data_IF_014164260437
#
_entry.id   IF_014164260437
#
_cell.length_a   1.000
_cell.length_b   1.000
_cell.length_c   1.000
_cell.angle_alpha   90.00
_cell.angle_beta   90.00
_cell.angle_gamma   90.00
#
_symmetry.space_group_name_H-M   'P 1'
#
loop_
_entity.id
_entity.type
_entity.pdbx_description
1 polymer ?
#
# COMPACT_ATOMS: atom_id res chain seq x y z
N UNK A 1 5.03 -1.62 4.32
CA UNK A 1 4.68 -0.43 4.22
C UNK A 1 3.48 -0.41 2.73
N UNK A 2 3.57 -1.29 1.51
CA UNK A 2 2.67 -1.16 0.94
C UNK A 2 1.80 -1.10 0.89
N UNK A 3 0.72 -2.20 2.00
CA UNK A 3 -0.39 -1.89 2.50
C UNK A 3 -1.11 -0.48 3.22
N UNK A 4 -0.66 -0.22 3.99
CA UNK A 4 -0.39 1.27 4.34
C UNK A 4 -0.45 1.97 3.40
N UNK A 5 0.11 2.23 2.65
CA UNK A 5 0.38 3.08 1.32
C UNK A 5 -0.99 3.11 0.45
N UNK A 6 -0.80 1.65 -0.31
CA UNK A 6 -2.43 1.30 -0.72
C UNK A 6 -3.50 1.75 0.06
N UNK A 7 -4.13 1.66 1.00
CA UNK A 7 -5.42 2.36 1.97
C UNK A 7 -5.42 3.47 1.95
N UNK A 8 -4.37 4.38 2.18
CA UNK A 8 -4.17 6.30 2.02
C UNK A 8 -5.15 6.39 1.16
N UNK A 9 -3.88 5.67 0.00
CA UNK A 9 -4.46 6.09 -2.18
C UNK A 9 -5.25 5.94 -1.96
N UNK A 10 -6.26 4.81 -1.21
CA UNK A 10 -7.71 4.69 -2.28
C UNK A 10 -8.68 5.63 -1.42
N UNK A 11 -8.27 5.66 -0.42
CA UNK A 11 -9.14 6.83 1.04
C UNK A 11 -8.89 8.01 0.22
N UNK A 12 -7.79 8.49 -0.20
CA UNK A 12 -7.86 9.64 -0.96
C UNK A 12 -8.10 9.54 -2.14
N UNK A 13 -8.32 8.71 -3.17
CA UNK A 13 -8.94 8.00 -4.62
C UNK A 13 -11.04 8.65 -4.30
N UNK A 14 -10.86 7.54 -3.15
CA UNK A 14 -12.55 7.61 -3.30
C UNK A 14 -12.98 8.97 -2.22
N UNK A 15 -12.01 9.79 -1.71
CA UNK A 15 -12.54 11.57 -0.80
C UNK A 15 -12.22 12.00 -2.51
N UNK A 16 -11.56 11.98 -3.05
CA UNK A 16 -11.55 12.90 -4.62
C UNK A 16 -12.58 12.65 -5.57
N UNK A 17 -12.65 11.60 -5.54
CA UNK A 17 -14.27 11.08 -6.17
C UNK A 17 -15.43 11.18 -5.56
N UNK A 18 -15.68 11.20 -4.56
CA UNK A 18 -16.89 11.95 -3.33
C UNK A 18 -16.83 13.21 -3.77
N UNK A 19 -15.80 13.93 -3.86
CA UNK A 19 -15.73 15.89 -4.06
C UNK A 19 -15.80 15.73 -5.21
N UNK A 20 -15.84 15.17 -6.02
CA UNK A 20 -15.77 16.00 -7.73
C UNK A 20 -14.71 16.24 -8.17
N UNK A 21 -13.50 16.02 -7.18
CA UNK A 21 -12.48 16.92 -7.68
C UNK A 21 -11.35 15.76 -8.55
N UNK A 22 -11.95 14.57 -8.77
CA UNK A 22 -11.28 13.72 -9.33
C UNK A 22 -11.25 13.92 -11.15
N UNK A 23 -9.51 13.71 -11.56
CA UNK A 23 -9.38 13.86 -12.88
C UNK A 23 -10.40 13.53 -14.18
N UNK A 24 -11.31 14.03 -14.54
CA UNK A 24 -12.16 13.85 -15.54
C UNK A 24 -11.76 12.62 -16.61
N UNK A 25 -10.67 12.85 -17.18
CA UNK A 25 -9.64 11.94 -18.01
C UNK A 25 -9.76 10.62 -17.67
N UNK A 26 -9.59 10.25 -16.59
CA UNK A 26 -8.84 9.12 -15.75
C UNK A 26 -9.76 7.56 -15.94
N UNK A 27 -11.02 7.82 -16.94
CA UNK A 27 -11.69 6.97 -17.26
C UNK A 27 -11.94 7.07 -18.97
N UNK A 28 -11.12 7.89 -19.38
CA UNK A 28 -11.34 8.24 -21.12
C UNK A 28 -9.90 8.00 -21.73
N UNK A 29 -9.05 7.60 -21.23
CA UNK A 29 -7.68 6.97 -21.30
C UNK A 29 -7.74 5.60 -22.34
N UNK A 30 -7.96 5.55 -23.33
CA UNK A 30 -7.76 4.66 -24.57
C UNK A 30 -6.24 4.33 -23.82
N UNK A 31 -5.86 3.68 -23.66
CA UNK A 31 -4.30 3.87 -23.26
C UNK A 31 -4.01 2.42 -23.72
N UNK A 32 -3.79 1.83 -24.95
CA UNK A 32 -3.64 0.50 -25.37
C UNK A 32 -1.90 0.60 -24.47
N UNK A 33 -2.50 -0.19 -23.66
CA UNK A 33 -0.72 -0.41 -22.55
C UNK A 33 -0.80 -1.82 -23.48
N UNK A 34 0.24 -1.93 -24.52
CA UNK A 34 1.03 -3.32 -24.51
C UNK A 34 1.76 -4.14 -23.94
N UNK A 35 0.36 -4.94 -23.02
CA UNK A 35 1.37 -5.70 -22.20
C UNK A 35 1.99 -6.51 -22.22
N UNK A 36 3.57 -6.36 -21.63
CA UNK A 36 4.38 -7.13 -21.70
C UNK A 36 4.00 -8.57 -20.80
N UNK A 37 3.71 -9.68 -21.76
CA UNK A 37 3.59 -10.86 -21.06
C UNK A 37 4.46 -11.13 -20.24
N UNK A 38 4.49 -11.27 -18.90
CA UNK A 38 5.12 -11.95 -18.08
C UNK A 38 4.87 -11.11 -16.80
N UNK A 39 3.36 -11.63 -15.78
CA UNK A 39 3.22 -12.49 -14.54
C UNK A 39 1.90 -12.93 -14.07
N UNK A 40 1.55 -14.01 -14.19
CA UNK A 40 0.21 -14.47 -13.69
C UNK A 40 -0.11 -14.04 -12.44
N UNK A 41 0.45 -13.15 -11.51
CA UNK A 41 0.46 -12.71 -9.91
C UNK A 41 -0.34 -11.85 -10.06
N UNK A 42 -0.60 -11.20 -10.94
CA UNK A 42 -1.16 -9.63 -11.59
C UNK A 42 -2.37 -9.94 -11.82
N UNK A 43 -2.65 -10.97 -12.40
CA UNK A 43 -4.08 -10.97 -13.45
C UNK A 43 -5.34 -10.13 -12.97
N UNK A 44 -6.28 -9.37 -13.57
CA UNK A 44 -6.97 -8.90 -12.93
C UNK A 44 -8.50 -9.91 -12.49
N UNK A 45 -8.13 -11.23 -12.83
CA UNK A 45 -8.92 -12.33 -12.66
C UNK A 45 -8.63 -13.21 -11.45
N UNK A 46 -7.25 -12.89 -10.71
CA UNK A 46 -6.44 -13.36 -9.36
C UNK A 46 -7.05 -12.44 -8.31
N UNK A 47 -7.34 -11.03 -8.60
CA UNK A 47 -7.60 -10.42 -7.46
C UNK A 47 -8.75 -10.49 -6.57
N UNK A 48 -8.80 -10.76 -5.28
CA UNK A 48 -9.57 -10.68 -4.35
C UNK A 48 -10.45 -9.08 -4.60
N UNK A 49 -11.52 -9.85 -5.27
CA UNK A 49 -13.02 -8.67 -5.52
C UNK A 49 -13.32 -8.00 -4.24
N UNK A 50 -12.87 -7.20 -3.15
CA UNK A 50 -13.68 -6.38 -2.13
C UNK A 50 -14.57 -5.99 -2.65
N UNK A 51 -15.83 -6.21 -2.12
CA UNK A 51 -16.86 -5.68 -2.59
C UNK A 51 -17.50 -4.54 -1.47
N UNK A 52 -17.43 -3.52 -1.83
CA UNK A 52 -17.79 -1.79 -1.14
C UNK A 52 -18.83 -1.82 -1.49
N UNK A 53 -19.40 -2.04 -0.01
CA UNK A 53 -21.05 -1.93 -0.29
C UNK A 53 -21.42 -0.55 -0.61
N UNK A 54 -22.54 -1.06 -1.77
CA UNK A 54 -22.64 -0.39 -2.34
C UNK A 54 -23.97 0.46 -2.00
N UNK A 55 -24.16 1.56 -1.63
CA UNK A 55 -24.81 2.77 -1.03
C UNK A 55 -25.31 3.95 -2.39
N UNK A 56 -26.57 4.07 -2.77
CA UNK A 56 -26.86 4.30 -4.55
C UNK A 56 -26.34 5.67 -4.43
N UNK A 57 -25.63 5.99 -5.32
CA UNK A 57 -25.69 7.26 -6.08
C UNK A 57 -25.37 6.90 -7.77
N UNK A 58 -26.71 7.16 -8.43
CA UNK A 58 -26.69 6.83 -9.90
C UNK A 58 -25.68 7.76 -10.57
N UNK A 59 -24.66 8.06 -10.96
CA UNK A 59 -24.22 8.52 -12.32
C UNK A 59 -24.08 8.03 -13.99
N UNK A 60 -25.21 8.51 -14.08
CA UNK A 60 -24.98 7.87 -15.89
C UNK A 60 -23.89 8.09 -16.33
N UNK A 61 -22.68 6.46 -16.57
CA UNK A 61 -22.06 6.50 -17.58
C UNK A 61 -21.78 4.98 -17.56
N UNK A 62 -22.82 4.64 -18.67
CA UNK A 62 -22.58 2.92 -18.46
C UNK A 62 -21.36 2.49 -19.22
N UNK A 63 -20.51 2.00 -18.46
CA UNK A 63 -19.62 1.15 -18.44
C UNK A 63 -19.33 0.40 -17.27
N UNK A 64 -19.33 -1.26 -17.61
CA UNK A 64 -18.90 -2.54 -16.95
C UNK A 64 -18.53 -1.85 -15.86
N UNK A 65 -19.33 -2.37 -14.26
CA UNK A 65 -18.66 -2.17 -12.83
C UNK A 65 -17.96 -2.92 -12.26
N UNK A 66 -17.08 -3.87 -12.98
CA UNK A 66 -16.73 -4.53 -13.00
C UNK A 66 -14.99 -4.39 -13.13
N UNK A 67 -14.44 -4.20 -14.50
CA UNK A 67 -13.25 -4.27 -15.02
C UNK A 67 -12.75 -2.67 -15.22
N UNK A 68 -13.84 -1.59 -14.90
CA UNK A 68 -13.64 -0.05 -14.79
C UNK A 68 -12.72 0.50 -13.91
N UNK A 69 -12.50 -0.31 -12.06
CA UNK A 69 -12.24 0.37 -11.45
C UNK A 69 -11.06 0.72 -10.96
N UNK A 70 -10.28 -0.79 -11.05
CA UNK A 70 -8.49 -1.33 -10.62
C UNK A 70 -8.05 -0.33 -11.94
N UNK A 71 -8.15 0.02 -13.02
CA UNK A 71 -7.43 0.30 -13.91
C UNK A 71 -7.97 2.33 -13.70
N UNK A 72 -8.69 2.73 -13.22
CA UNK A 72 -9.02 4.33 -12.72
C UNK A 72 -7.57 4.61 -11.54
N UNK A 73 -7.75 3.77 -10.42
CA UNK A 73 -6.99 3.95 -9.03
C UNK A 73 -5.57 3.98 -9.61
N UNK A 74 -5.26 2.83 -10.63
CA UNK A 74 -3.58 2.23 -11.01
C UNK A 74 -3.42 4.01 -12.20
N UNK A 75 -4.56 4.63 -12.52
CA UNK A 75 -4.07 5.79 -13.53
C UNK A 75 -3.63 6.65 -12.64
N UNK A 76 -4.80 6.88 -11.72
CA UNK A 76 -4.58 7.78 -10.30
C UNK A 76 -3.31 7.55 -9.51
N UNK A 77 -2.66 6.77 -9.08
CA UNK A 77 -1.28 6.43 -9.07
C UNK A 77 -0.09 7.07 -9.84
N UNK A 78 -0.27 6.47 -11.35
CA UNK A 78 0.35 7.04 -11.58
C UNK A 78 0.74 8.69 -12.20
N UNK A 79 -0.72 9.30 -11.85
CA UNK A 79 -0.58 10.93 -12.06
C UNK A 79 0.08 11.51 -10.63
N UNK A 80 -0.13 10.91 -9.65
CA UNK A 80 0.69 11.74 -8.24
C UNK A 80 2.58 11.54 -8.77
N UNK A 81 2.75 13.34 -8.19
CA UNK A 81 3.67 13.61 -8.26
C UNK A 81 4.60 12.79 -6.85
N UNK A 82 5.79 12.44 -6.92
CA UNK A 82 6.91 11.97 -6.34
C UNK A 82 6.54 12.33 -4.49
N UNK A 83 6.55 13.80 -4.55
CA UNK A 83 6.32 13.94 -3.08
C UNK A 83 4.92 13.54 -2.51
N UNK A 84 3.61 13.46 -3.21
CA UNK A 84 2.86 13.20 -2.93
C UNK A 84 2.93 11.56 -2.78
N UNK A 85 3.19 10.64 -3.58
CA UNK A 85 3.56 9.42 -2.98
C UNK A 85 4.46 9.15 -2.07
N UNK A 86 5.16 9.75 -1.46
CA UNK A 86 5.88 9.61 -0.42
C UNK A 86 5.27 10.33 0.23
N UNK A 87 4.69 11.36 0.76
CA UNK A 87 3.89 11.31 1.85
C UNK A 87 2.59 10.73 2.04
N UNK A 88 2.03 10.09 0.88
CA UNK A 88 1.47 8.95 1.34
C UNK A 88 2.00 7.57 1.88
N UNK A 89 2.86 7.40 1.62
CA UNK A 89 3.48 5.94 1.87
C UNK A 89 4.71 6.36 3.35
N UNK A 90 4.85 7.69 4.01
CA UNK A 90 5.43 7.73 5.15
C UNK A 90 4.43 7.51 6.12
N UNK A 91 4.76 6.52 7.13
CA UNK A 91 4.20 6.50 8.14
C UNK A 91 4.44 7.75 9.44
N UNK A 92 3.52 7.92 9.79
CA UNK A 92 3.18 8.80 10.87
C UNK A 92 3.35 8.75 12.49
N UNK A 93 3.50 7.38 13.09
CA UNK A 93 2.92 7.15 14.43
C UNK A 93 4.48 6.38 14.78
N UNK A 94 5.55 7.30 15.46
CA UNK A 94 6.71 6.64 16.27
C UNK A 94 6.32 4.97 16.62
N UNK A 95 5.47 4.75 17.47
CA UNK A 95 5.16 3.74 17.90
C UNK A 95 4.80 2.57 16.86
N UNK A 96 4.10 2.64 15.87
CA UNK A 96 3.87 1.61 14.84
C UNK A 96 5.09 1.61 13.62
N UNK A 97 6.36 2.73 13.51
CA UNK A 97 7.87 2.84 13.56
C UNK A 97 7.77 1.46 14.39
N UNK A 98 8.22 1.64 15.36
CA UNK A 98 8.72 0.57 16.69
C UNK A 98 8.06 -0.90 16.44
N UNK A 99 6.84 -0.57 16.17
CA UNK A 99 6.13 -2.26 16.26
C UNK A 99 6.89 -2.54 15.02
N UNK A 100 6.81 -2.45 13.61
CA UNK A 100 7.84 -2.65 13.14
C UNK A 100 9.07 -3.29 12.76
N UNK A 101 9.37 -2.25 13.90
CA UNK A 101 11.01 -2.83 13.89
C UNK A 101 10.76 -4.07 14.64
N UNK A 102 10.11 -4.27 15.73
CA UNK A 102 10.00 -5.43 17.31
C UNK A 102 9.50 -6.27 16.24
N UNK A 103 8.52 -6.25 15.30
CA UNK A 103 8.12 -7.38 14.12
C UNK A 103 9.29 -8.11 13.53
N UNK A 104 10.06 -7.40 12.54
CA UNK A 104 11.17 -7.72 12.05
C UNK A 104 12.32 -8.00 12.66
N UNK A 105 12.48 -7.85 13.68
CA UNK A 105 13.77 -8.33 14.81
C UNK A 105 13.10 -9.79 15.16
N UNK A 106 11.87 -10.09 15.03
CA UNK A 106 11.16 -11.31 15.19
C UNK A 106 11.44 -12.12 14.41
N UNK A 107 10.69 -11.78 13.31
CA UNK A 107 10.73 -13.12 12.04
C UNK A 107 12.77 -12.62 11.67
N UNK A 108 13.02 -11.84 11.76
CA UNK A 108 14.83 -12.24 10.93
C UNK A 108 15.58 -12.34 12.09
N UNK A 109 15.41 -11.77 13.18
CA UNK A 109 16.68 -11.46 14.72
C UNK A 109 17.29 -9.96 14.07
N UNK A 110 17.90 -10.27 15.43
CA UNK A 110 18.01 -8.45 15.83
C UNK A 110 19.43 -8.48 14.91
N UNK A 111 19.35 -7.28 13.88
CA UNK A 111 20.30 -6.82 13.39
C UNK A 111 21.70 -6.36 13.93
N UNK A 112 23.02 -7.32 13.98
CA UNK A 112 23.88 -7.09 14.91
C UNK A 112 25.07 -5.67 14.09
N UNK A 113 24.62 -5.44 13.98
CA UNK A 113 25.22 -3.76 13.07
C UNK A 113 26.18 -3.39 13.69
N UNK A 114 27.44 -3.19 13.62
CA UNK A 114 28.48 -2.35 14.65
C UNK A 114 29.57 -1.44 13.08
N UNK A 115 29.44 -0.05 13.85
CA UNK A 115 29.58 0.21 12.61
C UNK A 115 31.89 0.39 12.95
N UNK A 116 32.62 -0.18 12.09
CA UNK A 116 34.14 -0.46 12.67
C UNK A 116 34.29 1.05 12.73
N UNK A 117 35.44 0.95 13.06
CA UNK A 117 36.56 2.57 13.28
C UNK A 117 36.92 2.99 11.95
N UNK A 118 36.79 2.26 10.54
CA UNK A 118 36.96 2.37 9.43
C UNK A 118 35.95 2.92 9.18
N UNK A 119 34.49 3.21 9.69
CA UNK A 119 33.21 3.43 8.74
C UNK A 119 32.52 2.09 8.23
N UNK A 120 33.28 1.29 8.06
CA UNK A 120 32.68 0.23 7.68
C UNK A 120 31.49 -0.90 8.27
N UNK A 121 30.33 -1.48 8.24
CA UNK A 121 29.16 -1.51 8.64
C UNK A 121 29.54 -3.37 8.29
N UNK A 122 29.52 -3.81 9.47
CA UNK A 122 30.70 -4.85 9.87
C UNK A 122 29.03 -6.01 10.09
N UNK A 123 28.35 -6.83 9.76
CA UNK A 123 27.05 -7.81 9.85
C UNK A 123 27.89 -9.01 10.79
N UNK A 124 28.34 -9.23 11.91
CA UNK A 124 28.87 -10.75 12.31
C UNK A 124 28.00 -11.96 12.36
N UNK A 125 26.94 -12.00 11.87
CA UNK A 125 25.30 -12.95 11.85
C UNK A 125 25.56 -12.89 10.48
N UNK A 126 25.60 -13.63 9.11
CA UNK A 126 24.92 -13.37 8.27
C UNK A 126 24.53 -15.27 8.38
N UNK A 127 23.21 -15.22 8.85
CA UNK A 127 22.32 -16.08 9.07
C UNK A 127 21.60 -16.39 7.63
N UNK A 128 21.82 -17.36 7.00
CA UNK A 128 20.93 -17.18 5.44
C UNK A 128 19.90 -17.97 5.77
N UNK A 129 18.67 -17.69 5.41
CA UNK A 129 17.20 -17.72 5.25
C UNK A 129 16.90 -18.39 3.91
N UNK A 130 16.56 -20.21 4.44
CA UNK A 130 16.35 -20.33 3.24
C UNK A 130 14.29 -20.22 3.02
N UNK A 131 13.93 -19.60 2.23
CA UNK A 131 12.55 -20.14 2.16
C UNK A 131 11.75 -20.99 1.08
N UNK A 132 10.57 -21.24 0.68
CA UNK A 132 10.19 -21.72 -0.15
C UNK A 132 9.60 -20.57 -0.63
N UNK A 133 8.86 -20.64 -1.99
CA UNK A 133 7.96 -19.83 -3.08
C UNK A 133 6.90 -18.98 -2.22
N UNK A 134 6.53 -20.06 -1.60
CA UNK A 134 4.89 -20.33 -0.89
C UNK A 134 5.20 -19.53 0.25
N UNK A 135 6.11 -19.82 1.28
CA UNK A 135 6.80 -18.80 2.11
C UNK A 135 6.85 -17.14 1.99
N UNK A 136 7.84 -17.09 0.98
CA UNK A 136 7.86 -15.66 0.18
C UNK A 136 6.60 -15.19 -0.03
N UNK A 137 5.30 -15.38 -0.84
CA UNK A 137 4.51 -15.04 -1.15
C UNK A 137 3.34 -14.96 0.51
N UNK A 138 3.48 -16.02 1.72
CA UNK A 138 2.62 -15.25 2.73
C UNK A 138 3.31 -13.85 3.31
N UNK A 139 4.51 -14.23 3.49
CA UNK A 139 5.72 -13.09 4.06
C UNK A 139 5.07 -11.74 3.32
N UNK A 140 5.12 -11.55 1.77
CA UNK A 140 4.90 -10.73 1.61
C UNK A 140 3.03 -10.33 1.93
N UNK A 141 2.09 -10.94 1.85
CA UNK A 141 0.83 -10.63 2.10
C UNK A 141 0.28 -10.28 3.34
N UNK A 142 1.30 -11.18 4.57
CA UNK A 142 1.63 -10.17 6.02
C UNK A 142 2.30 -9.10 6.24
N UNK A 143 3.02 -9.20 5.30
CA UNK A 143 3.40 -7.36 5.45
C UNK A 143 2.45 -6.67 4.99
N UNK A 144 2.15 -7.21 3.85
CA UNK A 144 0.63 -5.79 3.03
C UNK A 144 -0.43 -6.07 4.13
N UNK A 145 -0.94 -7.07 4.87
CA UNK A 145 -2.24 -7.02 5.84
C UNK A 145 -1.69 -5.87 7.16
N UNK A 146 -0.34 -5.91 7.78
CA UNK A 146 0.49 -5.34 8.93
C UNK A 146 0.41 -4.00 8.09
N UNK A 147 0.48 -3.79 7.14
CA UNK A 147 1.16 -1.91 7.03
C UNK A 147 -0.60 -1.58 6.58
N UNK A 148 -1.38 -2.06 6.10
CA UNK A 148 -3.17 -2.04 6.12
C UNK A 148 -3.82 -1.93 7.51
N UNK A 149 -3.56 -3.16 8.59
CA UNK A 149 -3.54 -2.42 9.66
C UNK A 149 -3.02 -1.45 10.70
N UNK A 150 -1.67 -1.14 10.33
CA UNK A 150 -1.09 0.14 10.98
C UNK A 150 -1.85 2.00 10.72
N UNK A 151 -2.14 1.37 9.32
CA UNK A 151 -2.89 2.80 9.10
C UNK A 151 -4.70 3.03 9.87
N UNK A 152 -5.12 1.63 10.02
CA UNK A 152 -6.27 1.59 10.59
C UNK A 152 -6.39 2.13 11.96
N UNK A 153 -5.75 1.29 12.71
CA UNK A 153 -4.77 1.67 14.00
C UNK A 153 -4.70 3.29 14.31
N UNK A 154 -3.65 3.56 13.35
CA UNK A 154 -3.67 5.24 13.48
C UNK A 154 -4.75 6.33 13.19
N UNK A 155 -5.49 5.65 12.44
CA UNK A 155 -6.39 6.49 12.25
C UNK A 155 -7.48 6.63 13.14
N UNK A 156 -7.53 5.12 13.92
CA UNK A 156 -8.65 5.07 14.87
C UNK A 156 -8.01 5.87 15.82
N UNK A 157 -6.97 5.65 16.60
CA UNK A 157 -6.99 6.48 17.77
C UNK A 157 -6.88 7.82 17.59
N UNK A 158 -6.08 8.72 16.28
CA UNK A 158 -6.70 9.70 15.80
C UNK A 158 -7.99 10.34 16.39
N UNK A 159 -9.05 9.61 15.65
CA UNK A 159 -10.44 9.80 15.98
C UNK A 159 -11.17 10.31 16.97
N UNK A 160 -10.40 9.53 18.02
CA UNK A 160 -10.30 8.57 19.15
C UNK A 160 -9.90 10.54 20.06
N UNK A 161 -8.69 9.96 19.76
CA UNK A 161 -7.79 11.72 20.81
C UNK A 161 -7.20 12.70 19.89
N UNK A 162 -8.04 13.44 19.53
CA UNK A 162 -8.04 14.98 18.16
C UNK A 162 -7.29 15.66 18.64
N UNK A 163 -7.16 15.77 20.50
CA UNK A 163 -6.31 17.33 20.75
C UNK A 163 -4.67 16.31 21.28
N UNK A 164 -4.35 15.42 20.36
CA UNK A 164 -3.00 14.94 20.71
C UNK A 164 -2.22 15.85 20.10
N UNK A 165 -2.81 15.71 18.35
CA UNK A 165 -1.92 16.54 17.29
C UNK A 165 -2.01 17.84 17.67
N UNK A 166 -0.47 18.51 18.40
CA UNK A 166 -0.27 19.85 18.15
C UNK A 166 1.37 19.99 17.75
#
# INVERSE_FOLDING_TARGET
MYGYFLKRVDERFQLERKMGTLPKDLGKANVSYEEPTTNQLWDPDSLIRIDAYNEGFSDEDYMDPGEGISYRLRSYVMQLDVETLQRLAAIRSKEAISLIEKQTQALFGRPDIRVSGDGSIETFKDELLSLAFSGLTMLVLEAVALGSFLWDAENYVESKHPFLNN
#
